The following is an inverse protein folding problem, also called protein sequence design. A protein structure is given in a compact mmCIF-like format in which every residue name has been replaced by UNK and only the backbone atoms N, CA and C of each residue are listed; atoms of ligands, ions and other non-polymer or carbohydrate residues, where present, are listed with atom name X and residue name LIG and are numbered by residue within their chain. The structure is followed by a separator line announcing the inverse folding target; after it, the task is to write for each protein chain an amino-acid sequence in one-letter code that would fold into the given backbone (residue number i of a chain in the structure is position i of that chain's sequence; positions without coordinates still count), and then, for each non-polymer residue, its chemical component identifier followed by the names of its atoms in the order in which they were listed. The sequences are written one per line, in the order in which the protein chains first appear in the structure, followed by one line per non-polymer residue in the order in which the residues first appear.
data_IF_738555440834
#
_entry.id   IF_738555440834
#
_cell.length_a   1.000
_cell.length_b   1.000
_cell.length_c   1.000
_cell.angle_alpha   90.00
_cell.angle_beta   90.00
_cell.angle_gamma   90.00
#
_symmetry.space_group_name_H-M   'P 1'
#
loop_
_entity.id
_entity.type
_entity.pdbx_description
1 polymer ?
#
# COMPACT_ATOMS: atom_id res chain seq x y z
N UNK A 1 -43.41 -1.64 4.85
CA UNK A 1 -42.49 -0.47 5.30
C UNK A 1 -41.66 -0.09 4.61
N UNK A 2 -41.05 -0.26 3.09
CA UNK A 2 -40.83 0.21 2.23
C UNK A 2 -41.31 1.32 1.37
N UNK A 3 -41.91 1.05 1.39
CA UNK A 3 -42.63 2.77 0.20
C UNK A 3 -42.49 4.03 0.95
N UNK A 4 -42.47 4.61 1.72
CA UNK A 4 -42.22 5.73 2.86
C UNK A 4 -41.26 5.98 2.44
N UNK A 5 -39.99 5.43 2.78
CA UNK A 5 -38.98 5.80 2.75
C UNK A 5 -38.31 6.58 1.41
N UNK A 6 -38.72 5.19 0.14
CA UNK A 6 -37.93 5.89 -1.06
C UNK A 6 -39.20 7.21 -1.64
N UNK A 7 -40.28 7.27 -1.37
CA UNK A 7 -41.17 8.19 -1.43
C UNK A 7 -40.51 9.80 -0.69
N UNK A 8 -40.02 9.63 0.31
CA UNK A 8 -39.25 11.02 0.93
C UNK A 8 -37.94 11.32 0.49
N UNK A 9 -37.23 10.49 0.08
CA UNK A 9 -35.97 10.91 -0.64
C UNK A 9 -36.36 11.47 -2.25
N UNK A 10 -37.25 10.87 -3.33
CA UNK A 10 -38.05 11.32 -3.99
C UNK A 10 -38.08 12.65 -4.08
N UNK A 11 -38.77 13.38 -3.32
CA UNK A 11 -39.63 14.30 -3.29
C UNK A 11 -38.49 15.40 -2.56
N UNK A 12 -37.38 15.16 -1.73
CA UNK A 12 -36.36 15.71 -1.68
C UNK A 12 -35.40 15.85 -2.79
N UNK A 13 -35.39 15.35 -3.68
CA UNK A 13 -34.54 15.41 -4.72
C UNK A 13 -35.08 16.49 -5.80
N UNK A 14 -36.57 16.12 -6.03
CA UNK A 14 -37.28 16.87 -6.57
C UNK A 14 -36.74 18.61 -6.12
N UNK A 15 -37.05 18.44 -4.90
CA UNK A 15 -36.80 20.15 -4.39
C UNK A 15 -35.62 20.85 -4.68
N UNK A 16 -34.82 19.40 -4.16
CA UNK A 16 -33.20 20.06 -4.41
C UNK A 16 -33.11 20.38 -5.70
N UNK A 17 -33.48 19.40 -6.45
CA UNK A 17 -32.84 19.56 -7.98
C UNK A 17 -33.90 19.84 -9.26
N UNK A 18 -35.11 19.61 -9.26
CA UNK A 18 -36.31 20.28 -10.19
C UNK A 18 -36.19 21.38 -9.60
N UNK A 19 -36.26 21.81 -8.94
CA UNK A 19 -36.70 23.25 -8.46
C UNK A 19 -35.36 24.83 -8.54
N UNK A 20 -34.54 24.48 -8.81
CA UNK A 20 -33.62 24.93 -8.79
C UNK A 20 -33.01 25.11 -10.60
N UNK A 21 -33.47 24.35 -11.39
CA UNK A 21 -33.59 24.93 -12.77
C UNK A 21 -34.68 26.11 -13.50
N UNK A 22 -35.52 26.62 -12.12
CA UNK A 22 -36.21 27.18 -12.67
C UNK A 22 -36.08 28.83 -11.66
N UNK A 23 -34.52 29.24 -10.88
CA UNK A 23 -34.34 29.84 -10.68
C UNK A 23 -32.72 30.45 -10.95
N UNK A 24 -32.50 30.40 -12.14
CA UNK A 24 -31.46 31.29 -12.64
C UNK A 24 -31.42 32.67 -12.60
N UNK A 25 -32.08 33.51 -11.75
CA UNK A 25 -31.63 34.44 -11.64
C UNK A 25 -30.93 35.30 -10.02
N UNK A 26 -29.61 35.20 -9.79
CA UNK A 26 -29.14 35.58 -8.42
C UNK A 26 -29.63 36.66 -7.12
N UNK A 27 -31.18 37.43 -8.43
CA UNK A 27 -31.48 39.00 -7.48
C UNK A 27 -32.63 38.69 -6.68
N UNK A 28 -33.11 37.01 -7.13
CA UNK A 28 -34.42 37.31 -6.15
C UNK A 28 -34.58 36.93 -4.69
N UNK A 29 -35.65 37.90 -4.09
CA UNK A 29 -35.85 38.43 -2.97
C UNK A 29 -36.30 37.16 -1.96
N UNK A 30 -36.80 35.78 -2.33
CA UNK A 30 -36.81 34.91 -1.46
C UNK A 30 -36.02 33.88 -1.09
N UNK A 31 -34.84 34.06 -2.05
CA UNK A 31 -34.04 32.90 -2.37
C UNK A 31 -33.61 32.67 -0.58
N UNK A 32 -33.58 33.71 0.30
CA UNK A 32 -32.32 33.18 1.67
C UNK A 32 -33.76 32.52 2.70
N UNK A 33 -34.71 32.47 2.02
CA UNK A 33 -35.55 32.13 3.31
C UNK A 33 -36.12 30.75 2.66
N UNK A 34 -35.58 30.54 1.33
CA UNK A 34 -35.97 29.01 0.60
C UNK A 34 -34.54 28.24 1.21
N UNK A 35 -33.66 28.78 0.76
CA UNK A 35 -32.17 28.09 1.27
C UNK A 35 -32.14 27.68 2.90
N UNK A 36 -32.95 28.64 3.84
CA UNK A 36 -33.08 28.48 4.97
C UNK A 36 -33.92 27.42 5.36
N UNK A 37 -35.18 27.25 4.58
CA UNK A 37 -36.29 26.24 4.92
C UNK A 37 -35.72 24.68 4.38
N UNK A 38 -34.48 24.54 3.73
CA UNK A 38 -33.91 23.91 3.24
C UNK A 38 -32.88 23.17 3.89
N UNK A 39 -32.44 23.68 4.90
CA UNK A 39 -31.54 23.24 6.01
C UNK A 39 -32.39 22.51 6.77
N UNK A 40 -33.23 23.49 7.31
CA UNK A 40 -34.54 23.03 8.59
C UNK A 40 -34.88 21.02 8.18
N UNK A 41 -35.12 21.10 7.04
CA UNK A 41 -35.48 20.03 6.10
C UNK A 41 -34.43 19.02 6.04
N UNK A 42 -33.61 19.34 5.58
CA UNK A 42 -32.31 18.03 5.83
C UNK A 42 -31.84 17.75 7.21
N UNK A 43 -31.69 18.56 8.13
CA UNK A 43 -31.49 17.89 9.69
C UNK A 43 -32.99 17.47 10.42
N UNK A 44 -33.98 17.87 9.70
CA UNK A 44 -34.67 16.64 10.72
C UNK A 44 -35.04 15.40 9.40
N UNK A 45 -35.06 15.58 8.61
CA UNK A 45 -34.45 13.81 8.30
C UNK A 45 -33.26 13.39 8.52
N UNK A 46 -32.54 13.83 8.81
CA UNK A 46 -30.98 13.38 9.70
C UNK A 46 -31.55 12.84 11.40
N UNK A 47 -32.18 13.55 11.85
CA UNK A 47 -33.03 12.74 13.48
C UNK A 47 -34.25 12.01 12.94
N UNK A 48 -34.51 12.08 12.33
CA UNK A 48 -35.93 10.86 12.02
C UNK A 48 -34.94 9.74 11.83
N UNK A 49 -34.34 9.25 10.98
CA UNK A 49 -32.90 8.11 10.64
C UNK A 49 -32.64 7.75 12.07
N UNK A 50 -32.00 8.79 13.17
CA UNK A 50 -31.16 8.56 14.02
C UNK A 50 -32.48 7.84 15.35
N UNK A 51 -33.44 7.71 15.42
CA UNK A 51 -34.40 7.97 15.96
C UNK A 51 -35.60 6.58 15.54
N UNK A 52 -35.32 6.14 14.02
CA UNK A 52 -35.72 4.88 13.58
C UNK A 52 -35.07 3.50 14.10
N UNK A 53 -34.17 3.38 14.56
CA UNK A 53 -33.40 2.22 14.62
C UNK A 53 -34.58 1.05 15.25
N UNK A 54 -34.96 0.38 14.82
CA UNK A 54 -36.00 -1.01 15.58
C UNK A 54 -34.67 -1.36 16.69
N UNK A 55 -34.73 -1.95 17.84
CA UNK A 55 -34.32 -2.66 19.18
C UNK A 55 -34.85 -4.00 18.08
N UNK A 56 -33.73 -4.27 17.05
CA UNK A 56 -33.94 -6.23 16.49
C UNK A 56 -33.22 -6.55 17.88
N UNK A 57 -34.15 -7.22 18.62
CA UNK A 57 -33.71 -8.38 19.39
C UNK A 57 -32.47 -8.63 19.01
N UNK A 58 -31.54 -9.51 20.14
CA UNK A 58 -30.68 -10.76 20.27
C UNK A 58 -31.03 -11.75 18.96
N UNK A 59 -30.95 -11.60 18.26
CA UNK A 59 -30.50 -12.99 17.23
C UNK A 59 -29.30 -13.74 17.75
N UNK A 60 -30.04 -14.43 18.45
CA UNK A 60 -28.76 -15.90 18.69
C UNK A 60 -28.38 -15.85 17.21
N UNK A 61 -27.33 -15.64 16.37
CA UNK A 61 -26.75 -16.47 16.05
C UNK A 61 -26.15 -17.35 16.25
N UNK A 62 -27.36 -18.58 15.74
CA UNK A 62 -27.00 -19.92 15.17
C UNK A 62 -25.52 -20.31 14.84
N UNK A 63 -24.35 -20.43 15.61
CA UNK A 63 -23.27 -20.71 14.99
C UNK A 63 -23.41 -21.61 13.51
N UNK A 64 -22.45 -21.17 12.55
CA UNK A 64 -22.51 -22.56 11.75
C UNK A 64 -21.60 -23.48 12.61
N UNK A 65 -22.51 -24.58 12.50
CA UNK A 65 -21.84 -25.92 13.01
C UNK A 65 -21.19 -25.95 12.18
N UNK A 66 -20.12 -25.80 11.78
CA UNK A 66 -18.92 -26.43 11.11
C UNK A 66 -18.03 -27.82 12.34
N UNK A 67 -19.01 -28.26 12.04
CA UNK A 67 -19.06 -29.57 12.00
C UNK A 67 -17.31 -30.09 11.43
N UNK A 68 -16.40 -30.35 12.59
CA UNK A 68 -15.08 -30.09 12.57
C UNK A 68 -14.78 -31.79 11.68
N UNK A 69 -14.70 -31.37 10.02
CA UNK A 69 -14.34 -31.57 9.28
C UNK A 69 -12.80 -31.23 9.64
N UNK A 70 -12.51 -31.47 10.24
CA UNK A 70 -10.77 -30.77 10.03
C UNK A 70 -10.31 -30.92 9.45
N UNK A 71 -9.77 -29.43 8.72
CA UNK A 71 -8.73 -29.27 8.02
C UNK A 71 -7.51 -29.64 8.57
N UNK A 72 -7.16 -31.18 8.20
CA UNK A 72 -5.77 -31.39 9.17
C UNK A 72 -4.54 -31.41 7.91
N UNK A 73 -4.45 -29.91 7.80
CA UNK A 73 -2.75 -29.67 6.83
C UNK A 73 -2.13 -30.14 7.49
N UNK A 74 -1.25 -31.16 7.28
CA UNK A 74 0.01 -31.50 7.68
C UNK A 74 1.11 -30.81 6.70
N UNK A 75 1.65 -29.70 7.33
CA UNK A 75 2.49 -28.87 6.95
C UNK A 75 3.82 -29.66 7.10
N UNK A 76 4.47 -30.40 6.20
CA UNK A 76 5.74 -30.59 6.03
C UNK A 76 6.62 -29.61 5.95
N UNK A 77 6.91 -28.67 6.76
CA UNK A 77 8.31 -27.93 6.73
C UNK A 77 8.62 -27.76 5.39
N UNK A 78 8.17 -26.44 4.94
CA UNK A 78 8.98 -25.14 4.18
C UNK A 78 9.85 -23.96 5.08
N UNK A 79 11.14 -24.53 3.91
CA UNK A 79 12.44 -23.90 5.23
C UNK A 79 12.24 -23.08 4.14
N UNK A 80 11.91 -21.89 5.29
CA UNK A 80 12.43 -20.72 4.97
C UNK A 80 13.74 -19.41 5.31
N UNK A 81 14.28 -19.68 3.63
CA UNK A 81 15.43 -19.06 4.14
C UNK A 81 15.71 -17.75 4.80
N UNK A 82 16.78 -18.18 5.82
CA UNK A 82 16.45 -16.54 6.10
C UNK A 82 17.19 -15.27 5.36
N UNK A 83 17.66 -15.48 4.21
CA UNK A 83 18.05 -14.21 3.53
C UNK A 83 17.13 -14.42 2.02
N UNK A 84 16.03 -14.93 2.38
CA UNK A 84 14.62 -14.86 1.34
C UNK A 84 14.52 -15.42 0.86
N UNK A 85 13.71 -15.57 -0.46
CA UNK A 85 13.33 -14.48 -1.36
C UNK A 85 12.33 -13.59 -1.03
N UNK A 86 12.45 -12.28 -1.07
CA UNK A 86 11.34 -11.03 -0.02
C UNK A 86 11.11 -10.10 -1.61
N UNK A 87 9.56 -10.03 -0.95
CA UNK A 87 9.20 -8.74 -1.65
C UNK A 87 9.39 -7.66 -0.37
N UNK A 88 10.66 -6.79 -0.97
CA UNK A 88 10.40 -5.21 -0.60
C UNK A 88 9.28 -4.35 -1.20
N UNK A 89 8.40 -4.11 0.24
CA UNK A 89 7.13 -3.40 0.05
C UNK A 89 7.36 -1.98 0.58
N UNK A 90 7.23 -0.97 0.11
CA UNK A 90 7.05 0.07 0.94
C UNK A 90 6.24 0.87 1.42
N UNK A 91 6.01 1.27 2.56
CA UNK A 91 4.53 1.42 3.68
C UNK A 91 3.92 2.40 3.39
N UNK A 92 4.30 3.57 2.51
CA UNK A 92 3.55 4.57 2.22
C UNK A 92 3.01 4.66 1.05
N UNK A 93 3.03 3.91 0.14
CA UNK A 93 2.93 3.71 -0.95
C UNK A 93 1.99 2.32 -1.53
N UNK A 94 2.54 1.47 -1.08
CA UNK A 94 2.26 -0.17 -0.94
C UNK A 94 2.72 -0.80 -2.30
N UNK A 95 3.68 -0.47 -2.85
CA UNK A 95 4.25 -0.60 -4.01
C UNK A 95 5.48 -1.60 -3.46
N UNK A 96 6.17 -3.01 -4.25
CA UNK A 96 6.86 -3.10 -4.02
C UNK A 96 8.01 -2.91 -5.14
N UNK A 97 9.60 -2.77 -4.39
CA UNK A 97 10.82 -2.71 -5.28
C UNK A 97 10.40 -3.85 -6.67
N UNK A 98 10.63 -3.09 -7.54
CA UNK A 98 10.57 -3.86 -8.97
C UNK A 98 12.31 -3.53 -9.83
N UNK A 99 12.44 -4.77 -10.29
CA UNK A 99 13.79 -4.64 -11.62
C UNK A 99 13.19 -4.99 -12.70
N UNK A 100 13.92 -4.18 -14.06
CA UNK A 100 13.50 -4.75 -15.23
C UNK A 100 14.07 -5.74 -15.34
N UNK A 101 13.54 -6.92 -16.30
CA UNK A 101 13.51 -8.19 -16.50
C UNK A 101 14.72 -8.42 -17.52
N UNK A 102 15.46 -7.58 -18.13
CA UNK A 102 16.52 -7.96 -18.35
C UNK A 102 17.65 -8.35 -17.88
N UNK A 103 18.93 -9.01 -18.22
CA UNK A 103 20.24 -9.29 -17.53
C UNK A 103 20.94 -7.90 -17.65
N UNK A 104 20.91 -7.03 -18.63
CA UNK A 104 21.68 -5.96 -18.84
C UNK A 104 22.13 -5.25 -17.57
N UNK A 105 23.40 -5.09 -16.79
CA UNK A 105 23.58 -3.92 -15.81
C UNK A 105 23.13 -2.63 -16.44
N UNK A 106 22.68 -1.88 -15.04
CA UNK A 106 22.26 -0.99 -15.78
C UNK A 106 20.59 -0.67 -15.86
N UNK A 107 19.86 -1.27 -15.52
CA UNK A 107 18.44 -1.01 -15.61
C UNK A 107 17.78 -0.66 -14.67
N UNK A 108 16.99 0.75 -14.75
CA UNK A 108 16.73 1.36 -13.37
C UNK A 108 15.56 0.81 -12.54
N UNK A 109 15.82 0.79 -11.84
CA UNK A 109 14.84 -0.14 -10.55
C UNK A 109 13.65 1.08 -10.33
N UNK A 110 12.67 0.10 -10.68
CA UNK A 110 11.02 1.12 -10.01
C UNK A 110 10.58 0.75 -9.06
N UNK A 111 9.39 0.92 -8.45
CA UNK A 111 8.38 0.47 -7.77
C UNK A 111 6.85 -0.07 -8.64
N UNK A 112 6.10 -0.80 -8.41
CA UNK A 112 5.04 -1.48 -9.37
C UNK A 112 4.28 -1.94 -8.23
N UNK A 113 3.31 -2.44 -8.25
CA UNK A 113 2.14 -3.48 -7.84
C UNK A 113 2.35 -5.07 -6.90
N UNK A 114 2.83 -5.04 -6.04
CA UNK A 114 3.10 -6.03 -6.04
C UNK A 114 2.29 -7.42 -6.18
N UNK A 115 3.39 -8.67 -7.01
CA UNK A 115 2.67 -9.51 -7.70
C UNK A 115 3.29 -11.20 -7.47
N UNK A 116 4.27 -10.63 -6.81
CA UNK A 116 5.49 -11.94 -6.42
C UNK A 116 6.25 -12.43 -7.59
N UNK A 117 6.44 -11.81 -8.81
CA UNK A 117 6.96 -12.45 -9.96
C UNK A 117 8.55 -12.03 -9.31
N UNK A 118 9.57 -13.15 -9.84
CA UNK A 118 11.33 -12.74 -10.05
C UNK A 118 11.41 -11.45 -10.08
N UNK A 119 10.89 -10.60 -10.52
CA UNK A 119 11.93 -9.24 -10.84
C UNK A 119 11.06 -8.36 -9.64
N UNK A 120 10.15 -8.88 -8.99
CA UNK A 120 10.20 -8.16 -7.55
C UNK A 120 10.79 -9.08 -6.10
N UNK A 121 11.13 -9.66 -6.40
CA UNK A 121 11.77 -11.00 -5.55
C UNK A 121 13.23 -10.67 -5.20
N UNK A 122 13.61 -10.78 -4.29
CA UNK A 122 14.91 -10.03 -3.31
C UNK A 122 15.94 -10.92 -2.91
N UNK A 123 16.69 -11.26 -2.59
CA UNK A 123 17.27 -12.26 -1.76
C UNK A 123 18.77 -11.41 -1.30
N UNK A 124 18.73 -11.24 0.37
CA UNK A 124 19.71 -10.31 1.14
C UNK A 124 20.36 -11.60 1.53
N UNK A 125 21.96 -11.43 0.90
CA UNK A 125 23.68 -12.05 0.78
C UNK A 125 24.28 -11.10 1.10
N UNK A 126 25.39 -11.67 2.13
CA UNK A 126 26.38 -11.05 3.30
C UNK A 126 27.21 -9.98 2.11
N UNK A 127 27.23 -8.31 2.40
CA UNK A 127 28.03 -7.61 1.97
C UNK A 127 29.44 -7.75 2.43
N UNK A 128 29.94 -8.82 2.91
CA UNK A 128 31.32 -9.32 3.25
C UNK A 128 32.09 -8.17 4.49
N UNK A 129 30.93 -7.29 4.67
CA UNK A 129 30.88 -7.21 6.62
C UNK A 129 30.27 -7.01 7.41
N UNK A 130 30.70 -6.51 8.35
CA UNK A 130 29.72 -7.33 9.32
C UNK A 130 28.12 -5.94 9.10
N UNK A 131 27.14 -6.27 9.49
CA UNK A 131 25.60 -6.03 9.41
C UNK A 131 25.53 -5.07 8.37
N UNK A 132 26.06 -5.69 6.72
CA UNK A 132 25.93 -4.98 5.61
C UNK A 132 25.58 -6.20 4.42
N UNK A 133 24.42 -5.85 3.91
CA UNK A 133 24.09 -6.59 2.62
C UNK A 133 24.35 -6.29 1.60
N UNK A 134 24.15 -7.36 0.74
CA UNK A 134 23.61 -7.25 -0.91
C UNK A 134 22.12 -7.72 -1.03
N UNK A 135 21.56 -6.78 -2.07
CA UNK A 135 19.92 -6.99 -2.29
C UNK A 135 20.52 -7.52 -3.73
N UNK A 136 20.01 -8.96 -4.16
CA UNK A 136 20.21 -9.38 -5.49
C UNK A 136 18.79 -9.71 -5.47
N UNK A 137 18.78 -9.32 -7.24
CA UNK A 137 17.36 -9.90 -7.67
C UNK A 137 17.42 -10.86 -7.99
N UNK A 138 16.23 -11.58 -7.94
CA UNK A 138 15.27 -12.92 -8.41
C UNK A 138 15.50 -13.12 -9.57
N UNK A 139 15.46 -12.06 -10.57
CA UNK A 139 14.89 -12.45 -11.95
C UNK A 139 16.56 -12.21 -12.59
N UNK A 140 17.28 -11.64 -12.67
CA UNK A 140 18.47 -11.64 -13.31
C UNK A 140 19.98 -12.03 -12.64
N UNK A 141 19.69 -11.62 -11.19
CA UNK A 141 21.19 -12.15 -10.10
C UNK A 141 21.95 -11.13 -10.19
N UNK A 142 21.77 -9.87 -10.95
CA UNK A 142 22.52 -8.85 -10.82
C UNK A 142 22.15 -8.17 -9.02
N UNK A 143 22.79 -7.18 -8.51
CA UNK A 143 22.45 -6.25 -7.25
C UNK A 143 21.48 -5.06 -7.18
N UNK A 144 20.97 -4.91 -6.24
CA UNK A 144 20.37 -2.97 -6.40
C UNK A 144 21.99 -2.07 -5.91
N UNK A 145 22.45 -1.51 -6.83
CA UNK A 145 22.82 -0.81 -6.78
C UNK A 145 22.62 1.03 -7.06
N UNK A 146 23.19 1.74 -5.69
CA UNK A 146 23.08 3.06 -5.36
C UNK A 146 23.58 4.31 -6.38
N UNK A 147 24.30 3.77 -7.44
CA UNK A 147 24.78 4.46 -7.81
C UNK A 147 26.28 5.40 -7.78
N UNK A 148 27.00 5.92 -8.89
CA UNK A 148 28.10 6.55 -7.95
C UNK A 148 27.52 8.25 -7.24
N UNK A 149 26.99 8.85 -8.12
CA UNK A 149 26.39 10.20 -7.76
C UNK A 149 25.47 10.09 -6.65
N UNK A 150 25.84 11.02 -5.57
CA UNK A 150 25.33 11.28 -3.97
C UNK A 150 24.00 12.67 -4.13
N UNK A 151 24.25 12.99 -4.79
CA UNK A 151 23.20 14.63 -5.10
C UNK A 151 22.82 14.48 -6.52
N UNK A 152 21.43 15.22 -6.27
CA UNK A 152 20.60 15.53 -7.62
C UNK A 152 19.33 13.89 -7.57
N UNK A 153 18.80 14.30 -9.27
CA UNK A 153 17.83 12.93 -9.17
C UNK A 153 18.22 11.85 -9.74
N UNK A 154 18.98 11.20 -8.10
CA UNK A 154 19.82 10.01 -8.68
C UNK A 154 18.59 8.31 -7.68
N UNK A 155 18.23 7.65 -9.01
CA UNK A 155 17.80 6.44 -8.82
C UNK A 155 18.92 4.80 -8.74
N UNK A 156 18.66 4.07 -8.28
CA UNK A 156 18.99 3.02 -7.71
C UNK A 156 18.63 2.22 -9.39
N UNK A 157 19.66 1.49 -9.78
CA UNK A 157 20.20 0.98 -10.73
C UNK A 157 20.27 -1.05 -10.40
N UNK A 158 20.40 -1.99 -11.19
CA UNK A 158 20.68 -2.83 -11.09
C UNK A 158 21.78 -3.35 -11.78
N UNK A 159 22.60 -3.72 -11.01
CA UNK A 159 24.28 -3.99 -11.33
C UNK A 159 24.89 -5.06 -11.35
N UNK A 160 26.01 -5.61 -12.36
CA UNK A 160 26.91 -6.32 -11.80
C UNK A 160 27.38 -6.58 -10.10
N UNK A 161 27.67 -7.44 -9.34
CA UNK A 161 28.35 -7.72 -8.43
C UNK A 161 29.75 -7.47 -8.08
N UNK A 162 30.29 -6.29 -7.94
CA UNK A 162 31.47 -5.88 -7.60
C UNK A 162 31.69 -5.80 -5.61
N UNK A 163 30.61 -5.96 -5.38
CA UNK A 163 30.78 -5.72 -3.29
C UNK A 163 31.25 -4.07 -2.68
N UNK A 164 31.23 -3.22 -4.17
CA UNK A 164 31.68 -1.94 -3.71
C UNK A 164 30.91 -1.38 -2.47
N UNK A 165 30.96 0.04 -2.00
CA UNK A 165 29.99 0.66 -0.82
C UNK A 165 28.57 0.64 -1.79
N UNK A 166 28.50 1.26 -3.05
CA UNK A 166 27.07 1.43 -3.49
C UNK A 166 26.35 0.57 -3.61
N UNK A 167 26.67 -0.92 -3.34
CA UNK A 167 26.17 -2.01 -3.57
C UNK A 167 25.88 -2.58 -2.41
N UNK A 168 26.16 -2.00 -1.37
CA UNK A 168 25.92 -2.71 0.21
C UNK A 168 25.26 -1.93 0.76
N UNK A 169 24.44 -2.68 1.80
CA UNK A 169 23.19 -1.97 2.28
C UNK A 169 23.20 -1.71 3.76
N UNK A 170 22.81 -1.39 4.76
CA UNK A 170 22.67 -1.57 6.14
C UNK A 170 20.78 -1.73 6.08
N UNK A 171 20.37 -1.75 7.04
CA UNK A 171 19.07 -2.82 7.12
C UNK A 171 18.63 -1.78 8.55
N UNK A 172 18.21 -0.97 8.73
CA UNK A 172 18.06 -0.39 10.34
C UNK A 172 16.43 -0.82 10.41
N UNK A 173 16.08 -0.90 11.89
CA UNK A 173 14.73 -1.37 12.18
C UNK A 173 13.98 0.21 11.95
N UNK A 174 12.59 0.26 11.41
CA UNK A 174 11.87 0.91 11.53
C UNK A 174 11.38 1.11 13.24
N UNK A 175 11.02 3.06 12.90
CA UNK A 175 10.75 3.12 14.53
C UNK A 175 9.57 2.49 15.34
N UNK A 176 8.81 1.59 14.57
CA UNK A 176 7.93 0.70 15.11
C UNK A 176 8.17 -0.59 15.26
N UNK A 177 9.52 -0.77 14.64
CA UNK A 177 9.95 -2.45 14.12
C UNK A 177 9.37 -3.45 13.63
N UNK A 178 8.65 -2.31 12.64
CA UNK A 178 7.68 -3.54 11.48
C UNK A 178 8.65 -3.87 10.26
N UNK A 179 9.50 -3.08 9.97
CA UNK A 179 10.03 -2.70 8.93
C UNK A 179 11.79 -2.14 9.05
N UNK A 180 11.92 -1.94 8.03
CA UNK A 180 13.44 -1.49 7.82
C UNK A 180 13.55 -0.29 7.25
N UNK A 181 14.45 0.63 7.59
CA UNK A 181 14.70 1.72 7.04
C UNK A 181 16.38 1.19 5.76
N UNK A 182 16.25 1.84 4.69
CA UNK A 182 17.55 0.49 3.71
C UNK A 182 18.16 1.95 3.66
N UNK A 183 19.78 1.96 4.41
CA UNK A 183 20.76 2.68 3.88
C UNK A 183 21.51 2.19 3.12
N UNK A 184 22.17 3.28 2.22
CA UNK A 184 23.09 2.71 1.17
C UNK A 184 24.38 3.06 1.95
N UNK A 185 25.43 2.29 2.24
CA UNK A 185 27.03 2.23 2.39
C UNK A 185 27.38 3.39 2.30
N UNK A 186 27.38 3.86 0.83
CA UNK A 186 28.14 4.16 -0.04
C UNK A 186 27.72 6.23 0.48
N UNK A 187 26.20 6.72 0.16
CA UNK A 187 26.43 7.89 0.77
C UNK A 187 25.37 7.99 1.63
N UNK A 188 25.58 6.94 2.67
CA UNK A 188 24.37 7.28 4.09
C UNK A 188 23.03 7.86 3.90
N UNK A 189 22.45 7.48 3.20
CA UNK A 189 21.33 8.05 2.55
C UNK A 189 20.19 7.11 2.53
N UNK A 190 18.99 7.34 2.69
CA UNK A 190 18.05 6.21 2.56
C UNK A 190 17.31 5.91 1.29
N UNK A 191 16.80 4.34 0.84
CA UNK A 191 16.18 4.38 -0.14
C UNK A 191 14.66 4.50 0.40
N UNK A 192 14.22 5.86 -0.39
CA UNK A 192 12.65 6.92 -0.45
C UNK A 192 11.79 6.52 -1.64
N UNK A 193 10.58 6.35 -1.63
CA UNK A 193 9.52 6.46 -2.15
C UNK A 193 8.35 7.36 -1.82
N UNK A 194 7.94 7.98 -2.63
CA UNK A 194 6.73 9.39 -2.50
C UNK A 194 5.13 8.27 -1.59
N UNK A 195 4.64 8.74 -1.20
CA UNK A 195 3.05 8.25 -1.02
C UNK A 195 1.95 8.65 -1.97
N UNK A 196 2.64 9.03 -2.97
CA UNK A 196 1.51 9.04 -3.81
C UNK A 196 2.56 8.70 -5.02
N UNK A 197 3.47 8.39 -5.13
CA UNK A 197 4.03 7.72 -6.15
C UNK A 197 3.05 6.32 -7.08
N UNK A 198 3.47 6.65 -8.66
CA UNK A 198 3.05 5.80 -9.57
C UNK A 198 3.73 4.34 -9.79
N UNK A 199 2.80 3.76 -10.35
CA UNK A 199 3.63 2.32 -10.93
C UNK A 199 4.95 2.74 -12.11
N UNK A 200 6.37 2.35 -11.54
CA UNK A 200 7.30 2.48 -12.59
C UNK A 200 8.07 3.63 -12.50
N UNK A 201 7.63 4.77 -11.12
CA UNK A 201 8.88 5.37 -10.74
C UNK A 201 9.57 4.62 -10.00
N UNK A 202 10.87 5.43 -10.17
CA UNK A 202 12.27 4.74 -9.71
C UNK A 202 11.98 5.55 -8.09
N UNK A 203 12.22 4.92 -6.60
CA UNK A 203 12.89 5.31 -5.70
C UNK A 203 13.89 6.05 -5.96
N UNK A 204 14.28 7.20 -4.60
CA UNK A 204 15.41 7.78 -4.86
C UNK A 204 16.54 7.96 -3.33
N UNK A 205 16.99 8.61 -3.16
CA UNK A 205 18.04 8.81 -2.01
C UNK A 205 17.31 9.76 -1.05
N UNK A 206 17.71 9.73 0.29
CA UNK A 206 17.15 10.93 1.23
C UNK A 206 17.78 10.52 2.45
N UNK A 207 18.22 12.03 3.42
CA UNK A 207 18.42 11.85 4.30
C UNK A 207 17.90 11.25 5.30
N UNK A 208 18.22 10.67 6.63
CA UNK A 208 17.60 9.72 7.23
C UNK A 208 16.27 10.72 7.94
N UNK A 209 15.01 9.98 8.01
CA UNK A 209 13.23 10.23 8.65
C UNK A 209 12.72 9.39 9.10
N UNK A 210 11.66 9.43 9.90
CA UNK A 210 11.16 8.45 10.65
C UNK A 210 9.83 8.36 9.81
N UNK A 211 9.20 9.33 8.20
CA UNK A 211 7.87 8.60 7.76
C UNK A 211 8.38 7.43 6.64
N UNK A 212 6.96 7.10 6.86
CA UNK A 212 6.75 5.81 5.86
C UNK A 212 7.02 5.83 4.72
N UNK A 213 7.58 6.48 3.78
CA UNK A 213 8.25 6.61 2.72
C UNK A 213 9.97 6.31 2.33
N UNK A 214 10.40 6.12 3.57
CA UNK A 214 11.48 5.24 3.58
C UNK A 214 11.71 3.63 4.81
N UNK A 215 10.24 3.47 4.86
CA UNK A 215 10.28 2.48 5.83
C UNK A 215 9.63 1.26 4.71
N UNK A 216 10.54 0.32 4.20
CA UNK A 216 10.25 -0.77 3.83
C UNK A 216 9.94 -2.22 4.17
N UNK A 217 8.89 -2.87 4.08
CA UNK A 217 8.50 -4.09 4.75
C UNK A 217 9.16 -5.41 3.70
N UNK A 218 9.87 -6.10 4.98
CA UNK A 218 10.15 -7.58 3.80
C UNK A 218 9.32 -8.92 4.01
N UNK A 219 8.52 -8.73 3.16
CA UNK A 219 7.47 -9.86 2.92
C UNK A 219 7.85 -10.60 2.15
N UNK A 220 7.88 -12.49 3.08
CA UNK A 220 8.07 -13.46 2.33
C UNK A 220 6.64 -13.83 0.96
N UNK A 221 7.45 -13.85 -0.25
CA UNK A 221 6.24 -14.01 -1.44
C UNK A 221 5.24 -15.19 -1.35
N UNK A 222 5.29 -15.83 -0.26
CA UNK A 222 4.47 -17.20 -0.71
C UNK A 222 4.32 -17.68 1.13
N UNK A 223 2.93 -18.25 1.79
CA UNK A 223 2.79 -19.15 2.40
C UNK A 223 2.43 -20.38 1.38
N UNK A 224 2.71 -21.50 1.83
CA UNK A 224 2.78 -22.84 0.87
C UNK A 224 1.87 -22.95 0.18
N UNK A 225 2.20 -22.92 -1.52
CA UNK A 225 0.92 -23.78 -1.88
C UNK A 225 0.97 -25.73 -1.41
N UNK A 226 -0.38 -25.35 -1.15
CA UNK A 226 -1.02 -26.85 -1.03
C UNK A 226 -0.56 -27.69 -2.32
N UNK A 227 -0.26 -28.65 -2.74
CA UNK A 227 -0.80 -29.71 -3.73
C UNK A 227 -1.78 -29.73 -3.28
N UNK A 228 -2.98 -29.89 -4.04
CA UNK A 228 -4.11 -30.57 -3.51
C UNK A 228 -3.84 -31.75 -4.89
N UNK A 229 -3.75 -32.91 -3.85
CA UNK A 229 -3.82 -33.99 -4.46
C UNK A 229 -5.61 -35.07 -4.97
#
# INVERSE_FOLDING_TARGET
MGWLVAGGIVTWAVIRFGLLNWLGDTQHPWRPIVEGASWVAGIGALAIAVLAQPLQSRRTQREPDFSHRGFQARFKGAKVSKNGPFLLVNRACGFALDTPIGTEPGGDVTVWTPHGQRHQLWRLEAGGKKDEVLIVSMANGLVLDATFEVSGDVHPVTSENTGEPRQRWRLEDSPDGNGYLIQSVHSCRYLTIGHDAARGWGPWFEDRHSRSSQQWMLLLPQGRMAEVG
#
